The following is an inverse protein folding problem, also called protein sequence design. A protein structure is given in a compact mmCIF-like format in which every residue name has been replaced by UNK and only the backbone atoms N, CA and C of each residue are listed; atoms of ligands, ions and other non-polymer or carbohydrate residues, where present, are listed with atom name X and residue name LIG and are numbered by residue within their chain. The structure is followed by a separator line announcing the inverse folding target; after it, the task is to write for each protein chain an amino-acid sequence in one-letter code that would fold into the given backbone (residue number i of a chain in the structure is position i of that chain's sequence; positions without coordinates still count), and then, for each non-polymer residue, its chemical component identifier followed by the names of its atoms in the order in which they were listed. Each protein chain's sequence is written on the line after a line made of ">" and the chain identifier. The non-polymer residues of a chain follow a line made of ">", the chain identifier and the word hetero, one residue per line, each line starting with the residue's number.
data_IF_794983862903
#
_entry.id   IF_794983862903
#
_cell.length_a   1.000
_cell.length_b   1.000
_cell.length_c   1.000
_cell.angle_alpha   90.00
_cell.angle_beta   90.00
_cell.angle_gamma   90.00
#
_symmetry.space_group_name_H-M   'P 1'
#
loop_
_entity.id
_entity.type
_entity.pdbx_description
1 polymer ?
#
# COMPACT_ATOMS: atom_id res chain seq x y z
N UNK A 1 9.29 -0.91 -11.36
CA UNK A 1 9.08 -1.54 -10.36
C UNK A 1 8.69 -2.79 -10.11
N UNK A 2 9.30 -4.15 -9.11
CA UNK A 2 9.40 -5.43 -9.29
C UNK A 2 8.00 -5.57 -8.38
N UNK A 3 6.97 -6.63 -9.05
CA UNK A 3 5.64 -6.74 -7.93
C UNK A 3 5.75 -7.92 -7.30
N UNK A 4 6.52 -8.32 -6.80
CA UNK A 4 7.14 -9.61 -5.76
C UNK A 4 7.55 -8.60 -4.64
N UNK A 5 8.44 -7.80 -4.64
CA UNK A 5 8.86 -6.59 -3.48
C UNK A 5 8.06 -5.73 -3.23
N UNK A 6 7.19 -5.21 -3.68
CA UNK A 6 5.96 -4.30 -3.53
C UNK A 6 4.84 -5.43 -2.63
N UNK A 7 5.09 -6.13 -3.15
CA UNK A 7 3.92 -7.33 -2.08
C UNK A 7 5.09 -7.62 -0.99
N UNK A 8 6.06 -7.74 -0.82
CA UNK A 8 6.64 -8.28 0.44
C UNK A 8 6.76 -7.00 1.32
N UNK A 9 6.95 -6.00 0.76
CA UNK A 9 7.01 -4.91 1.62
C UNK A 9 5.44 -4.51 2.42
N UNK A 10 4.25 -4.46 1.31
CA UNK A 10 2.65 -4.19 1.70
C UNK A 10 2.67 -4.91 2.87
N UNK A 11 3.28 -6.08 2.79
CA UNK A 11 3.17 -7.58 3.76
C UNK A 11 3.56 -7.18 5.13
N UNK A 12 4.84 -7.01 4.87
CA UNK A 12 5.57 -6.56 5.61
C UNK A 12 4.92 -5.60 6.83
N UNK A 13 4.56 -4.01 5.88
CA UNK A 13 3.83 -3.19 6.52
C UNK A 13 2.36 -3.60 7.42
N UNK A 14 1.74 -4.40 6.89
CA UNK A 14 0.41 -5.22 7.68
C UNK A 14 1.40 -5.60 8.91
N UNK A 15 1.60 -6.78 9.01
CA UNK A 15 2.58 -7.35 10.17
C UNK A 15 2.96 -6.16 11.35
N UNK A 16 3.91 -5.30 10.60
CA UNK A 16 4.27 -4.25 11.54
C UNK A 16 3.52 -3.85 11.97
N UNK A 17 2.06 -3.20 11.93
CA UNK A 17 1.19 -2.72 12.03
C UNK A 17 0.31 -3.31 13.27
N UNK A 18 0.85 -4.92 13.50
CA UNK A 18 -0.10 -6.04 13.97
C UNK A 18 -1.25 -6.67 13.37
N UNK A 19 -1.32 -6.39 12.12
CA UNK A 19 -2.87 -6.21 11.63
C UNK A 19 -2.87 -7.83 10.84
N UNK A 20 -4.35 -8.66 10.90
CA UNK A 20 -4.32 -9.62 10.26
C UNK A 20 -4.77 -9.66 9.17
N UNK A 21 -3.27 -10.05 8.16
CA UNK A 21 -3.84 -10.53 6.51
C UNK A 21 -4.86 -11.81 6.69
N UNK A 22 -5.86 -11.02 5.61
CA UNK A 22 -6.84 -12.02 4.91
C UNK A 22 -6.95 -12.57 4.29
N UNK A 23 -6.64 -11.69 2.83
CA UNK A 23 -5.63 -12.06 1.49
C UNK A 23 -5.02 -10.89 0.56
N UNK A 24 -4.94 -11.79 -0.15
CA UNK A 24 -3.40 -10.81 -0.94
C UNK A 24 -3.35 -10.50 -2.26
N UNK A 25 -3.28 -9.75 -3.26
CA UNK A 25 -3.59 -10.03 -5.03
C UNK A 25 -2.20 -8.92 -5.44
N UNK A 26 -1.96 -9.15 -6.55
CA UNK A 26 -0.60 -8.25 -7.76
C UNK A 26 -1.29 -8.62 -9.02
N UNK A 27 -1.26 -7.68 -9.63
CA UNK A 27 -1.38 -7.70 -10.93
C UNK A 27 -0.11 -6.50 -11.39
N UNK A 28 0.51 -7.37 -12.36
CA UNK A 28 1.22 -6.39 -12.95
C UNK A 28 1.02 -6.04 -14.71
N UNK A 29 0.52 -4.21 -14.70
CA UNK A 29 0.36 -4.66 -16.04
C UNK A 29 0.58 -4.69 -17.19
N UNK A 30 -0.60 -5.18 -18.45
CA UNK A 30 0.27 -5.80 -19.54
C UNK A 30 0.24 -4.63 -20.40
N UNK A 31 0.36 -5.26 -22.21
CA UNK A 31 0.99 -4.64 -23.17
C UNK A 31 -0.14 -3.42 -23.56
N UNK A 32 -1.69 -3.10 -23.05
CA UNK A 32 -2.56 -2.80 -23.77
C UNK A 32 -2.81 -1.79 -22.30
N UNK A 33 -2.02 -1.64 -21.30
CA UNK A 33 -1.75 -0.80 -20.12
C UNK A 33 -0.66 0.10 -20.01
N UNK A 34 -0.87 1.54 -19.65
CA UNK A 34 0.52 1.96 -18.85
C UNK A 34 1.43 0.94 -17.90
N UNK A 35 2.30 0.89 -18.06
CA UNK A 35 3.41 0.05 -17.48
C UNK A 35 3.07 0.48 -15.72
N UNK A 36 2.72 -0.51 -15.28
CA UNK A 36 2.71 -0.67 -13.85
C UNK A 36 2.42 -1.80 -13.01
N UNK A 37 2.43 -1.50 -11.66
CA UNK A 37 2.15 -3.26 -10.33
C UNK A 37 0.97 -2.18 -9.55
N UNK A 38 0.06 -3.27 -9.42
CA UNK A 38 -1.04 -2.74 -8.24
C UNK A 38 -1.04 -3.89 -7.23
N UNK A 39 -0.91 -3.83 -5.89
CA UNK A 39 -0.54 -5.03 -4.73
C UNK A 39 -2.00 -4.51 -4.25
N UNK A 40 -2.41 -5.20 -3.52
CA UNK A 40 -3.54 -5.37 -2.32
C UNK A 40 -3.58 -5.79 -1.65
N UNK A 41 -3.24 -5.52 0.20
CA UNK A 41 -3.54 -6.63 0.98
C UNK A 41 -4.35 -6.30 2.02
N UNK A 42 -5.78 -7.15 2.05
CA UNK A 42 -6.56 -7.02 2.60
C UNK A 42 -6.25 -7.45 4.00
N UNK A 43 -6.67 -6.48 4.93
CA UNK A 43 -6.48 -6.61 6.78
C UNK A 43 -8.20 -7.14 7.26
N UNK A 44 -7.89 -7.58 8.32
CA UNK A 44 -9.17 -7.57 8.82
C UNK A 44 -9.87 -6.18 9.24
N UNK A 45 -10.76 -5.92 8.65
CA UNK A 45 -11.52 -4.80 8.28
C UNK A 45 -11.25 -3.32 7.66
N UNK A 46 -10.15 -3.82 7.10
CA UNK A 46 -9.77 -2.55 6.54
C UNK A 46 -8.14 -3.45 5.42
N UNK A 47 -7.84 -2.15 4.59
CA UNK A 47 -6.63 -3.08 3.37
C UNK A 47 -5.63 -1.75 3.56
N UNK A 48 -4.18 -2.60 2.94
CA UNK A 48 -3.16 -1.80 2.65
C UNK A 48 -3.26 -2.04 0.72
N UNK A 49 -2.87 -0.96 0.04
CA UNK A 49 -2.91 -0.86 -1.60
C UNK A 49 -2.19 0.26 -2.02
N UNK A 50 -1.20 -0.44 -2.77
CA UNK A 50 0.09 0.75 -4.01
C UNK A 50 -0.26 0.28 -4.88
N UNK A 51 -0.68 1.31 -6.17
CA UNK A 51 -0.35 1.37 -7.62
C UNK A 51 0.73 2.16 -8.04
N UNK A 52 1.18 1.78 -9.05
CA UNK A 52 2.54 2.38 -9.61
C UNK A 52 2.10 3.15 -11.41
N UNK A 53 2.36 4.10 -11.23
CA UNK A 53 2.38 4.71 -12.72
C UNK A 53 3.81 4.72 -13.10
N UNK A 54 4.16 3.90 -14.46
CA UNK A 54 5.46 3.87 -14.15
C UNK A 54 5.84 4.83 -15.48
N UNK A 55 5.10 5.76 -16.09
CA UNK A 55 5.31 6.32 -17.00
C UNK A 55 5.56 7.92 -16.69
N UNK A 56 4.94 7.92 -15.53
CA UNK A 56 4.22 9.61 -15.06
C UNK A 56 5.55 9.00 -13.81
N UNK A 57 5.92 8.14 -13.09
CA UNK A 57 7.44 8.53 -12.02
C UNK A 57 6.51 8.72 -11.05
N UNK A 58 4.93 8.53 -10.56
CA UNK A 58 4.42 8.31 -9.14
C UNK A 58 4.11 6.76 -8.88
N UNK A 59 3.66 7.13 -7.36
CA UNK A 59 3.03 5.70 -7.11
C UNK A 59 1.49 6.57 -6.28
N UNK A 60 0.60 5.95 -6.11
CA UNK A 60 -0.77 6.00 -5.19
C UNK A 60 -0.41 5.03 -3.80
N UNK A 61 -0.36 5.27 -2.45
CA UNK A 61 0.33 4.06 -1.58
C UNK A 61 -1.46 4.30 -0.60
N UNK A 62 -2.12 3.67 -0.26
CA UNK A 62 -3.47 4.04 0.80
C UNK A 62 -2.77 2.89 2.04
N UNK A 63 -2.60 3.38 3.07
CA UNK A 63 -2.83 2.13 4.29
C UNK A 63 -3.39 3.14 5.39
N UNK A 64 -5.04 1.99 5.32
CA UNK A 64 -6.73 2.23 5.84
C UNK A 64 -6.09 1.10 6.62
N UNK A 65 -6.36 1.59 8.10
CA UNK A 65 -6.27 1.06 9.61
C UNK A 65 -7.66 1.15 10.00
N UNK A 66 -7.85 0.01 11.13
CA UNK A 66 -9.41 0.04 11.70
C UNK A 66 -8.94 0.10 13.60
N UNK A 67 -9.89 0.68 14.53
CA UNK A 67 -9.30 0.54 16.07
C UNK A 67 -7.95 1.58 16.20
N UNK A 68 -6.97 0.74 16.93
CA UNK A 68 -5.86 1.54 17.29
C UNK A 68 -5.08 1.40 16.54
N UNK A 69 -5.04 0.80 15.30
CA UNK A 69 -3.76 0.50 14.21
C UNK A 69 -2.81 1.40 13.75
N UNK A 70 -2.34 1.88 14.20
CA UNK A 70 -1.12 3.24 13.65
C UNK A 70 -0.65 2.75 12.15
N UNK A 71 -1.41 3.96 11.55
CA UNK A 71 -1.57 3.78 10.51
C UNK A 71 0.09 4.71 9.42
N UNK A 72 0.58 5.46 10.18
CA UNK A 72 1.42 6.01 10.26
C UNK A 72 2.92 5.35 10.44
N UNK A 73 3.04 4.38 11.72
CA UNK A 73 3.92 3.44 11.18
C UNK A 73 4.01 2.33 10.17
N UNK A 74 2.59 2.03 9.47
CA UNK A 74 2.94 1.42 8.46
C UNK A 74 3.09 1.97 6.58
N UNK A 75 2.85 3.18 7.44
CA UNK A 75 3.45 4.42 5.86
C UNK A 75 5.30 4.61 5.97
N UNK A 76 5.37 4.58 7.25
CA UNK A 76 7.23 5.20 7.17
C UNK A 76 7.46 3.82 6.80
N UNK A 77 7.61 2.57 7.28
CA UNK A 77 8.37 1.36 6.87
C UNK A 77 8.07 1.79 5.12
N UNK A 78 7.23 1.06 4.58
CA UNK A 78 6.85 1.27 3.18
C UNK A 78 7.39 2.57 2.19
N UNK A 79 7.43 3.95 3.01
CA UNK A 79 8.35 4.86 2.55
C UNK A 79 9.68 4.82 2.58
N UNK A 80 10.06 4.16 3.79
CA UNK A 80 11.62 4.12 4.00
C UNK A 80 12.52 2.88 2.91
N UNK A 81 11.21 1.88 2.59
CA UNK A 81 11.77 0.57 2.09
C UNK A 81 11.89 0.87 0.48
N UNK A 82 11.09 1.81 -0.13
CA UNK A 82 10.89 2.48 -1.09
C UNK A 82 12.03 3.68 -1.81
N UNK A 83 12.50 3.94 -0.42
CA UNK A 83 13.29 5.46 -1.02
C UNK A 83 12.34 6.54 -1.38
N UNK A 84 11.21 6.75 -0.97
CA UNK A 84 10.19 7.93 -1.30
C UNK A 84 11.07 9.15 -0.73
N UNK A 85 11.26 9.47 -1.20
CA UNK A 85 11.86 11.66 -1.07
C UNK A 85 10.73 12.37 -1.30
N UNK A 86 10.15 12.32 -2.04
CA UNK A 86 8.73 13.66 -2.52
C UNK A 86 7.65 12.60 -2.33
N UNK A 87 6.51 13.20 -1.42
CA UNK A 87 5.47 12.84 -1.16
C UNK A 87 4.51 13.77 -0.43
N UNK A 88 3.18 13.81 -0.87
CA UNK A 88 1.50 14.22 0.04
C UNK A 88 0.66 13.15 0.63
N UNK A 89 0.19 13.31 1.97
CA UNK A 89 -0.23 12.63 2.83
C UNK A 89 -1.31 13.11 2.17
N UNK A 90 -2.75 12.71 2.66
CA UNK A 90 -3.94 13.06 2.63
C UNK A 90 -4.63 12.15 3.67
N UNK A 91 -4.57 12.52 4.96
CA UNK A 91 -6.13 12.00 5.81
C UNK A 91 -7.15 11.73 5.85
N UNK A 92 -7.64 10.94 5.43
CA UNK A 92 -9.63 10.82 6.13
C UNK A 92 -9.93 9.76 7.31
N UNK A 93 -10.55 10.44 7.93
CA UNK A 93 -11.29 9.42 8.99
C UNK A 93 -12.69 9.35 8.51
N UNK A 94 -13.15 8.27 8.21
CA UNK A 94 -14.40 7.91 7.76
C UNK A 94 -15.32 7.45 9.47
N UNK A 95 -16.70 8.46 9.17
CA UNK A 95 -17.19 8.44 10.70
C UNK A 95 -18.84 7.95 9.76
N UNK A 96 -19.59 7.04 10.42
CA UNK A 96 -20.36 6.58 9.67
C UNK A 96 -21.50 6.66 10.90
N UNK A 97 -23.38 7.44 10.51
CA UNK A 97 -23.97 6.97 11.76
C UNK A 97 -24.49 5.34 11.54
#
# INVERSE_FOLDING_TARGET
>A
MNDERLYDILVEAAKLMGMKIMATARYKCLDDSPSGVICFVMVDQSFLYCHTYADEGYMSVRVFTCGDADAYKGWEFIKKSLGIKDFRIKEIKLVYE
#
